data_IF_393004960673
#
_entry.id   IF_393004960673
#
_cell.length_a   1.000
_cell.length_b   1.000
_cell.length_c   1.000
_cell.angle_alpha   90.00
_cell.angle_beta   90.00
_cell.angle_gamma   90.00
#
_symmetry.space_group_name_H-M   'P 1'
#
loop_
_entity.id
_entity.type
_entity.pdbx_description
1 polymer ?
#
# COMPACT_ATOMS: atom_id res chain seq x y z
N UNK A 1 19.87 -10.20 28.88
CA UNK A 1 20.38 -10.76 27.18
C UNK A 1 19.24 -11.14 26.55
N UNK A 2 19.18 -10.48 25.20
CA UNK A 2 17.99 -10.02 24.30
C UNK A 2 18.65 -8.63 24.01
N UNK A 3 18.53 -8.34 22.67
CA UNK A 3 18.51 -7.10 21.73
C UNK A 3 18.61 -7.41 20.19
N UNK A 4 19.09 -8.59 19.45
CA UNK A 4 19.12 -9.12 18.39
C UNK A 4 17.69 -9.24 17.92
N UNK A 5 17.57 -8.65 16.66
CA UNK A 5 16.84 -8.89 15.60
C UNK A 5 17.14 -9.62 14.28
N UNK A 6 17.16 -10.63 14.00
CA UNK A 6 17.02 -11.37 13.08
C UNK A 6 16.20 -11.62 11.80
N UNK A 7 16.35 -10.73 10.43
CA UNK A 7 15.34 -10.68 9.66
C UNK A 7 16.11 -11.43 8.06
N UNK A 8 15.16 -12.08 7.19
CA UNK A 8 15.27 -12.60 5.83
C UNK A 8 14.18 -12.55 5.21
N UNK A 9 14.34 -12.35 3.57
CA UNK A 9 13.81 -12.32 2.82
C UNK A 9 12.82 -13.37 2.62
N UNK A 10 11.66 -13.13 2.11
CA UNK A 10 10.47 -14.24 1.83
C UNK A 10 10.37 -14.07 0.78
N UNK A 11 10.17 -14.85 -0.45
CA UNK A 11 9.52 -15.04 -1.72
C UNK A 11 8.73 -16.37 -1.80
N UNK A 12 6.97 -15.87 -2.18
CA UNK A 12 6.11 -17.51 -2.92
C UNK A 12 4.70 -16.92 -3.31
N UNK A 13 3.96 -17.96 -3.47
CA UNK A 13 2.80 -17.38 -4.33
C UNK A 13 1.54 -17.03 -2.97
N UNK A 14 0.88 -16.39 -3.29
CA UNK A 14 -0.10 -15.64 -2.21
C UNK A 14 -1.60 -15.56 -3.08
N UNK A 15 -2.48 -15.44 -2.26
CA UNK A 15 -4.07 -15.61 -2.62
C UNK A 15 -4.49 -14.07 -3.13
N UNK A 16 -4.17 -13.26 -2.16
CA UNK A 16 -3.72 -11.99 -2.73
C UNK A 16 -3.17 -11.08 -3.67
N UNK A 17 -3.13 -11.24 -4.99
CA UNK A 17 -2.15 -10.48 -6.07
C UNK A 17 -2.03 -8.74 -6.30
N UNK A 18 -2.93 -8.26 -5.07
CA UNK A 18 -2.27 -6.62 -5.53
C UNK A 18 -2.44 -6.13 -4.11
N UNK A 19 -2.08 -6.81 -2.56
CA UNK A 19 -1.56 -6.71 -1.73
C UNK A 19 -0.40 -5.74 -1.84
N UNK A 20 -0.16 -4.26 -1.05
CA UNK A 20 0.62 -3.49 -0.98
C UNK A 20 1.29 -3.06 0.95
N UNK A 21 2.83 -3.45 1.01
CA UNK A 21 3.08 -2.86 2.43
C UNK A 21 2.03 -3.96 3.27
N UNK A 22 1.57 -5.09 3.15
CA UNK A 22 0.83 -5.42 4.29
C UNK A 22 1.88 -5.96 5.56
N UNK A 23 1.19 -6.04 6.65
CA UNK A 23 2.55 -6.40 8.13
C UNK A 23 1.76 -7.25 8.55
N UNK A 24 1.96 -8.74 9.13
CA UNK A 24 1.03 -9.63 10.02
C UNK A 24 2.51 -10.21 10.81
N UNK A 25 1.45 -10.28 11.89
CA UNK A 25 2.39 -10.86 13.14
C UNK A 25 2.30 -10.22 14.57
N UNK A 26 2.92 -10.24 15.30
CA UNK A 26 3.32 -10.11 16.49
C UNK A 26 4.75 -9.08 17.11
N UNK A 27 4.34 -8.49 18.09
CA UNK A 27 6.13 -7.92 18.73
C UNK A 27 7.24 -9.13 18.74
N UNK A 28 7.15 -10.22 18.79
CA UNK A 28 8.57 -11.07 18.09
C UNK A 28 8.57 -11.08 17.50
N UNK A 29 7.65 -11.35 16.51
CA UNK A 29 7.93 -11.75 15.18
C UNK A 29 6.46 -11.78 14.11
N UNK A 30 7.23 -10.89 12.56
CA UNK A 30 6.25 -10.11 12.04
C UNK A 30 7.42 -10.41 10.73
N UNK A 31 6.11 -10.41 9.53
CA UNK A 31 5.94 -10.30 8.04
C UNK A 31 5.90 -8.97 7.66
N UNK A 32 6.59 -8.75 6.70
CA UNK A 32 6.20 -7.40 5.78
C UNK A 32 6.11 -7.18 4.37
N UNK A 33 5.27 -6.97 3.53
CA UNK A 33 5.66 -7.20 1.97
C UNK A 33 4.74 -7.03 1.23
N UNK A 34 4.74 -7.26 -0.16
CA UNK A 34 3.74 -6.48 -0.93
C UNK A 34 3.53 -7.83 -2.18
N UNK A 35 2.90 -7.68 -2.50
CA UNK A 35 2.27 -9.34 -3.12
C UNK A 35 2.25 -8.45 -5.14
N UNK A 36 1.68 -9.34 -6.44
CA UNK A 36 2.10 -8.90 -7.48
C UNK A 36 1.04 -10.18 -8.44
N UNK A 37 0.86 -9.81 -9.56
CA UNK A 37 -0.13 -10.55 -10.59
C UNK A 37 1.15 -10.60 -11.45
N UNK A 38 1.50 -12.36 -12.00
CA UNK A 38 2.12 -12.56 -13.38
C UNK A 38 3.36 -13.87 -12.66
N UNK A 39 4.01 -14.02 -13.46
CA UNK A 39 4.73 -15.28 -13.30
C UNK A 39 6.41 -14.48 -12.87
N UNK A 40 6.46 -14.91 -11.67
CA UNK A 40 8.01 -14.18 -11.20
C UNK A 40 8.18 -12.60 -10.93
N UNK A 41 6.93 -12.10 -11.19
CA UNK A 41 6.72 -10.41 -10.67
C UNK A 41 7.44 -10.12 -9.70
N UNK A 42 7.49 -10.86 -7.94
CA UNK A 42 7.97 -10.77 -7.52
C UNK A 42 9.35 -10.86 -6.90
N UNK A 43 10.31 -10.07 -8.02
CA UNK A 43 11.41 -9.78 -8.20
C UNK A 43 11.80 -8.16 -7.35
N UNK A 44 11.24 -7.73 -7.62
CA UNK A 44 11.48 -6.16 -6.88
C UNK A 44 9.80 -5.59 -6.68
N UNK A 45 9.90 -6.11 -5.21
CA UNK A 45 8.88 -5.37 -5.05
C UNK A 45 8.80 -4.30 -3.79
N UNK A 46 10.42 -4.10 -3.12
CA UNK A 46 10.53 -2.82 -2.19
C UNK A 46 9.99 -1.60 -2.28
N UNK A 47 9.72 -1.08 -3.34
CA UNK A 47 9.31 0.19 -3.74
C UNK A 47 7.92 0.68 -4.16
N UNK A 48 6.87 -1.11 -3.69
CA UNK A 48 5.65 -1.10 -4.26
C UNK A 48 4.73 0.03 -3.67
N UNK A 49 3.80 1.22 -4.29
CA UNK A 49 3.51 2.14 -3.11
C UNK A 49 1.89 1.42 -3.58
N UNK A 50 0.87 2.15 -2.90
CA UNK A 50 -0.56 2.05 -3.21
C UNK A 50 -0.98 2.82 -4.26
N UNK A 51 -0.40 3.76 -4.84
CA UNK A 51 -0.76 4.77 -5.88
C UNK A 51 0.07 4.06 -6.89
N UNK A 52 -0.59 4.43 -8.57
CA UNK A 52 -0.19 4.19 -9.28
C UNK A 52 1.45 5.06 -9.53
N UNK A 53 2.84 5.06 -10.39
CA UNK A 53 3.67 5.79 -10.31
C UNK A 53 3.66 7.28 -11.11
N UNK A 54 2.45 7.09 -11.67
CA UNK A 54 1.78 8.06 -12.32
C UNK A 54 0.44 8.89 -11.64
N UNK A 55 0.18 9.37 -10.68
CA UNK A 55 -0.91 9.84 -10.21
C UNK A 55 -0.98 11.33 -10.86
N UNK A 56 -1.70 11.36 -11.72
CA UNK A 56 -2.17 12.99 -12.13
C UNK A 56 -1.53 14.36 -10.84
N UNK A 57 -1.47 14.86 -11.38
CA UNK A 57 -0.89 16.23 -10.08
C UNK A 57 -2.32 16.50 -9.79
N UNK A 58 -2.59 17.12 -8.69
CA UNK A 58 -3.79 17.84 -8.23
C UNK A 58 -3.69 19.20 -9.04
N UNK A 59 -4.34 19.41 -9.57
CA UNK A 59 -4.72 20.65 -10.25
C UNK A 59 -5.33 21.55 -9.24
N UNK A 60 -4.80 22.93 -8.41
CA UNK A 60 -5.36 23.21 -8.09
C UNK A 60 -6.67 24.24 -8.62
N UNK A 61 -8.13 23.35 -8.60
CA UNK A 61 -9.31 24.16 -9.09
C UNK A 61 -8.59 25.53 -8.48
N UNK A 62 -9.07 26.89 -9.50
CA UNK A 62 -8.96 28.36 -9.56
C UNK A 62 -9.53 28.48 -8.01
N UNK A 63 -9.15 29.29 -6.76
CA UNK A 63 -10.15 29.59 -6.15
C UNK A 63 -11.45 30.31 -6.28
N UNK A 64 -12.52 29.69 -6.03
CA UNK A 64 -13.89 30.18 -6.33
C UNK A 64 -14.78 28.43 -6.91
N UNK A 65 -13.68 27.99 -7.24
CA UNK A 65 -14.96 26.86 -8.40
C UNK A 65 -14.93 25.61 -6.98
N UNK A 66 -14.78 25.58 -5.70
CA UNK A 66 -14.82 24.66 -4.68
C UNK A 66 -16.59 24.03 -5.10
N UNK A 67 -16.67 23.06 -5.59
CA UNK A 67 -18.29 22.54 -5.37
C UNK A 67 -19.01 22.69 -3.79
N UNK A 68 -19.88 23.61 -3.34
CA UNK A 68 -20.20 23.32 -1.94
C UNK A 68 -20.93 22.62 -2.12
N UNK A 69 -20.75 21.48 -1.26
CA UNK A 69 -21.50 20.26 -0.99
C UNK A 69 -22.67 20.40 0.16
N UNK A 70 -23.82 20.62 -0.53
CA UNK A 70 -25.07 20.96 0.03
C UNK A 70 -25.20 19.71 0.82
N UNK A 71 -25.30 19.61 1.93
CA UNK A 71 -25.87 18.71 2.79
C UNK A 71 -27.01 18.40 2.52
N UNK A 72 -27.83 17.55 1.56
CA UNK A 72 -29.01 17.17 1.50
C UNK A 72 -29.57 16.76 2.97
N UNK A 73 -30.06 17.34 3.99
CA UNK A 73 -31.33 17.33 4.95
C UNK A 73 -32.20 16.85 4.35
N UNK A 74 -32.50 15.23 4.32
CA UNK A 74 -33.41 14.84 3.80
C UNK A 74 -34.87 14.86 5.34
N UNK A 75 -35.74 15.67 4.55
CA UNK A 75 -36.97 15.54 5.55
C UNK A 75 -37.51 14.10 5.87
#
# INVERSE_FOLDING_TARGET
LGGVTLWREVRGCVRDRSCTQESRGDDAVGLRGSCCAGNLCNRHLANKTFFAPDLPRLELLPHGHAPTATPNATK
#
